data_IF_878123014603
#
_entry.id   IF_878123014603
#
_cell.length_a   1.000
_cell.length_b   1.000
_cell.length_c   1.000
_cell.angle_alpha   90.00
_cell.angle_beta   90.00
_cell.angle_gamma   90.00
#
_symmetry.space_group_name_H-M   'P 1'
#
loop_
_entity.id
_entity.type
_entity.pdbx_description
1 polymer ?
#
# COMPACT_ATOMS: atom_id res chain seq x y z
N UNK A 1 10.71 -26.53 53.36
CA UNK A 1 11.22 -25.89 52.41
C UNK A 1 10.41 -25.54 51.31
N UNK A 2 10.51 -26.68 50.87
CA UNK A 2 9.80 -26.86 49.77
C UNK A 2 8.03 -26.13 49.19
N UNK A 3 7.17 -26.12 50.07
CA UNK A 3 6.06 -25.58 49.99
C UNK A 3 6.50 -23.85 50.14
N UNK A 4 6.79 -23.31 50.96
CA UNK A 4 7.31 -21.68 51.14
C UNK A 4 8.00 -21.57 49.57
N UNK A 5 9.09 -22.04 49.09
CA UNK A 5 9.44 -21.67 48.20
C UNK A 5 8.33 -21.97 46.94
N UNK A 6 7.57 -22.64 46.60
CA UNK A 6 6.26 -22.13 46.03
C UNK A 6 5.70 -21.60 45.40
N UNK A 7 5.36 -21.37 47.14
CA UNK A 7 4.26 -20.09 47.36
C UNK A 7 4.87 -18.80 46.68
N UNK A 8 5.99 -19.02 47.16
CA UNK A 8 6.97 -17.58 46.58
C UNK A 8 7.29 -17.03 44.89
N UNK A 9 7.14 -18.27 44.04
CA UNK A 9 7.10 -18.35 42.88
C UNK A 9 5.38 -18.20 42.44
N UNK A 10 4.48 -18.73 43.36
CA UNK A 10 3.23 -18.21 42.99
C UNK A 10 2.61 -16.84 43.10
N UNK A 11 3.23 -16.43 44.29
CA UNK A 11 3.16 -14.81 44.37
C UNK A 11 3.90 -14.34 43.36
N UNK A 12 5.16 -14.23 42.89
CA UNK A 12 6.09 -13.65 42.15
C UNK A 12 5.42 -13.76 40.66
N UNK A 13 4.59 -14.66 40.59
CA UNK A 13 4.23 -14.85 38.99
C UNK A 13 2.57 -14.22 38.82
N UNK A 14 1.98 -14.30 40.33
CA UNK A 14 0.82 -13.03 40.05
C UNK A 14 0.82 -11.64 39.91
N UNK A 15 2.15 -10.93 41.02
CA UNK A 15 2.73 -9.94 40.89
C UNK A 15 3.19 -9.40 39.73
N UNK A 16 3.95 -10.26 38.77
CA UNK A 16 3.89 -10.31 37.61
C UNK A 16 2.61 -10.06 36.22
N UNK A 17 1.58 -10.77 36.31
CA UNK A 17 0.32 -10.63 36.27
C UNK A 17 -0.14 -9.40 35.98
N UNK A 18 -0.33 -9.22 37.44
CA UNK A 18 -0.87 -7.86 37.68
C UNK A 18 -0.28 -6.50 37.55
N UNK A 19 1.20 -6.91 37.62
CA UNK A 19 2.47 -5.41 36.73
C UNK A 19 1.61 -5.67 35.02
N UNK A 20 1.34 -6.82 34.38
CA UNK A 20 1.35 -6.31 33.05
C UNK A 20 0.09 -5.69 32.51
N UNK A 21 -0.72 -5.81 33.26
CA UNK A 21 -2.54 -5.20 33.53
C UNK A 21 -2.59 -3.65 33.71
N UNK A 22 -1.52 -3.07 34.29
CA UNK A 22 -1.00 -1.96 34.57
C UNK A 22 -0.98 -0.65 33.47
N UNK A 23 -0.28 -1.18 32.47
CA UNK A 23 -0.18 -0.08 31.40
C UNK A 23 -0.60 0.08 30.22
N UNK A 24 -2.28 0.48 30.49
CA UNK A 24 -3.23 1.07 29.64
C UNK A 24 -2.95 2.53 29.45
N UNK A 25 -2.45 3.25 28.85
CA UNK A 25 -2.18 4.66 28.73
C UNK A 25 -3.47 4.86 27.66
N UNK A 26 -4.81 4.74 28.65
CA UNK A 26 -5.66 5.47 27.95
C UNK A 26 -5.91 7.14 27.68
N UNK A 27 -4.13 7.17 26.42
CA UNK A 27 -4.22 9.07 26.19
C UNK A 27 -5.76 9.01 25.73
N UNK A 28 -6.54 9.79 26.45
CA UNK A 28 -8.04 10.14 26.36
C UNK A 28 -8.09 11.59 25.49
N UNK A 29 -6.94 11.83 24.75
CA UNK A 29 -6.81 12.94 24.03
C UNK A 29 -7.46 12.43 22.85
N UNK A 30 -8.18 12.88 21.62
CA UNK A 30 -8.67 12.60 20.27
C UNK A 30 -7.50 13.11 20.06
N UNK A 31 -7.17 11.70 19.21
CA UNK A 31 -5.86 11.48 18.47
C UNK A 31 -6.56 12.33 16.64
N UNK A 32 -6.09 13.50 17.03
CA UNK A 32 -6.75 13.81 15.24
C UNK A 32 -5.56 12.76 14.34
N UNK A 33 -6.45 12.41 13.81
CA UNK A 33 -5.96 11.27 12.55
C UNK A 33 -5.00 12.41 11.78
N UNK A 34 -3.81 11.47 11.34
CA UNK A 34 -2.63 12.28 10.72
C UNK A 34 -3.70 12.60 9.55
N UNK A 35 -3.17 13.22 8.75
CA UNK A 35 -3.02 13.80 7.04
C UNK A 35 -2.43 13.23 6.34
N UNK A 36 -3.20 12.28 5.28
CA UNK A 36 -2.29 11.79 4.29
C UNK A 36 -1.52 12.50 3.40
N UNK A 37 -0.12 12.03 3.31
CA UNK A 37 1.12 12.89 2.18
C UNK A 37 0.57 12.68 1.03
N UNK A 38 0.46 13.88 0.21
CA UNK A 38 0.60 14.35 -1.27
C UNK A 38 0.95 13.18 -1.90
N UNK A 39 0.51 12.58 -2.98
CA UNK A 39 1.61 11.32 -4.03
C UNK A 39 2.74 12.04 -4.54
N UNK A 40 3.97 11.37 -4.18
CA UNK A 40 4.92 11.75 -4.85
C UNK A 40 4.92 12.47 -5.89
N UNK A 41 5.58 13.64 -6.39
CA UNK A 41 5.68 13.72 -7.98
C UNK A 41 6.29 13.32 -8.69
N UNK A 42 7.51 12.31 -8.07
CA UNK A 42 8.40 11.74 -8.89
C UNK A 42 9.44 10.52 -8.29
N UNK A 43 8.83 8.61 -8.45
CA UNK A 43 9.50 8.22 -8.29
C UNK A 43 9.98 6.84 -9.12
N UNK A 44 10.35 6.14 -8.54
CA UNK A 44 10.54 4.73 -9.21
C UNK A 44 10.30 3.57 -8.50
N UNK A 45 9.55 2.98 -8.57
CA UNK A 45 8.70 1.68 -8.13
C UNK A 45 8.60 0.12 -8.63
N UNK A 46 9.38 -0.84 -7.54
CA UNK A 46 8.56 -2.31 -8.33
C UNK A 46 7.63 -2.67 -7.74
N UNK A 47 6.29 -2.92 -8.30
CA UNK A 47 5.57 -3.35 -7.78
C UNK A 47 5.33 -4.81 -7.97
N UNK A 48 5.14 -5.53 -6.96
CA UNK A 48 4.34 -7.02 -6.89
C UNK A 48 2.93 -7.18 -7.13
N UNK A 49 2.61 -7.19 -7.69
CA UNK A 49 1.11 -7.47 -7.72
C UNK A 49 0.67 -9.03 -7.63
N UNK A 50 -0.52 -9.45 -6.97
CA UNK A 50 -1.34 -10.46 -7.22
C UNK A 50 -2.58 -9.99 -7.73
N UNK A 51 -2.80 -10.54 -8.83
CA UNK A 51 -4.28 -10.23 -9.55
C UNK A 51 -5.39 -11.72 -8.89
N UNK A 52 -6.33 -10.87 -8.68
CA UNK A 52 -7.40 -11.55 -8.45
C UNK A 52 -7.80 -12.62 -9.31
N UNK A 53 -6.97 -12.87 -10.40
CA UNK A 53 -7.09 -14.31 -11.89
C UNK A 53 -5.94 -15.37 -11.74
N UNK A 54 -5.54 -15.18 -10.20
CA UNK A 54 -4.41 -16.34 -10.04
C UNK A 54 -3.09 -15.89 -10.61
N UNK A 55 -2.82 -15.09 -11.04
CA UNK A 55 -1.87 -14.37 -12.11
C UNK A 55 -1.03 -13.62 -11.01
N UNK A 56 0.20 -13.85 -11.08
CA UNK A 56 1.32 -12.82 -10.21
C UNK A 56 1.99 -11.92 -11.46
N UNK A 57 2.25 -10.92 -11.25
CA UNK A 57 2.71 -9.52 -11.94
C UNK A 57 3.84 -8.97 -11.16
N UNK A 58 4.88 -8.54 -12.00
CA UNK A 58 5.75 -7.64 -11.47
C UNK A 58 6.27 -6.27 -12.59
N UNK A 59 5.76 -4.99 -12.35
CA UNK A 59 5.69 -4.16 -12.73
C UNK A 59 6.74 -3.30 -12.31
N UNK A 60 7.50 -2.67 -13.27
CA UNK A 60 8.59 -1.39 -12.88
C UNK A 60 7.60 0.38 -13.16
N UNK A 61 7.24 0.78 -12.73
CA UNK A 61 7.07 1.98 -12.32
C UNK A 61 8.05 3.08 -12.27
N UNK A 62 7.68 4.05 -13.38
CA UNK A 62 8.12 5.18 -13.73
C UNK A 62 7.68 6.57 -13.36
N UNK A 63 6.64 6.96 -12.30
CA UNK A 63 5.84 8.05 -12.16
C UNK A 63 6.51 9.74 -12.33
N UNK A 64 6.01 10.11 -12.97
CA UNK A 64 6.72 11.43 -13.43
C UNK A 64 5.26 12.69 -13.55
N UNK A 65 4.55 13.17 -12.38
CA UNK A 65 3.57 14.40 -12.69
C UNK A 65 3.79 15.27 -12.88
N UNK A 66 4.81 15.94 -12.74
CA UNK A 66 5.36 17.37 -13.45
C UNK A 66 5.27 16.94 -15.02
N UNK A 67 5.53 15.99 -15.52
CA UNK A 67 5.28 15.66 -17.01
C UNK A 67 4.08 14.99 -17.25
N UNK A 68 3.73 14.69 -16.82
CA UNK A 68 2.32 14.25 -16.80
C UNK A 68 1.86 12.99 -17.50
N UNK A 69 3.04 12.08 -17.16
CA UNK A 69 3.56 10.61 -17.55
C UNK A 69 3.79 9.75 -16.69
N UNK A 70 3.25 8.59 -16.70
CA UNK A 70 3.72 7.43 -16.02
C UNK A 70 4.14 6.04 -17.13
N UNK A 71 5.64 5.49 -16.68
CA UNK A 71 6.10 4.26 -17.70
C UNK A 71 5.80 2.90 -16.80
N UNK A 72 5.59 2.13 -17.41
CA UNK A 72 5.38 0.64 -16.73
C UNK A 72 5.92 -0.34 -17.45
N UNK A 73 6.83 -1.26 -16.82
CA UNK A 73 7.55 -2.30 -17.61
C UNK A 73 6.86 -3.57 -17.05
N UNK A 74 6.07 -4.43 -17.47
CA UNK A 74 4.89 -5.03 -16.93
C UNK A 74 5.34 -6.65 -17.69
N UNK A 75 6.04 -7.44 -16.47
CA UNK A 75 5.67 -8.81 -16.46
C UNK A 75 4.68 -9.67 -16.05
N UNK A 76 4.53 -10.46 -16.47
CA UNK A 76 3.46 -11.34 -16.20
C UNK A 76 3.57 -12.68 -16.07
N UNK A 77 3.69 -13.73 -15.00
CA UNK A 77 4.68 -14.65 -14.87
C UNK A 77 4.85 -15.87 -15.95
N UNK A 78 3.62 -15.89 -16.68
CA UNK A 78 3.32 -16.61 -17.97
C UNK A 78 3.34 -16.07 -19.25
N UNK A 79 3.22 -14.53 -19.47
CA UNK A 79 3.16 -13.36 -20.41
C UNK A 79 4.39 -12.98 -21.16
N UNK A 80 4.08 -12.46 -22.17
CA UNK A 80 5.38 -11.18 -23.08
C UNK A 80 5.26 -10.08 -22.16
N UNK A 81 6.53 -9.50 -22.28
CA UNK A 81 7.10 -7.91 -21.81
C UNK A 81 6.09 -7.38 -22.40
N UNK A 82 5.49 -6.52 -21.56
CA UNK A 82 4.56 -5.67 -21.61
C UNK A 82 5.01 -4.03 -21.64
N UNK A 83 5.05 -2.71 -22.23
CA UNK A 83 5.18 -1.53 -22.01
C UNK A 83 3.81 -0.87 -21.96
N UNK A 84 3.74 -0.23 -21.06
CA UNK A 84 2.76 0.89 -20.91
C UNK A 84 3.05 1.99 -20.36
N UNK A 85 2.27 2.96 -21.32
CA UNK A 85 3.04 4.12 -21.23
C UNK A 85 1.17 4.83 -20.86
N UNK A 86 1.15 5.38 -19.94
CA UNK A 86 0.05 6.14 -19.48
C UNK A 86 0.36 7.97 -19.08
N UNK A 87 -0.29 8.89 -20.13
CA UNK A 87 -0.66 10.49 -19.87
C UNK A 87 -1.82 10.31 -19.17
N UNK A 88 -1.25 11.84 -18.34
CA UNK A 88 -2.49 12.23 -17.14
C UNK A 88 -3.37 12.86 -18.14
N UNK A 89 -3.77 12.80 -19.52
CA UNK A 89 -4.40 13.30 -20.46
C UNK A 89 -5.58 12.07 -20.91
N UNK A 90 -5.23 10.93 -20.25
CA UNK A 90 -6.02 9.89 -20.76
C UNK A 90 -5.65 8.49 -21.34
N UNK A 91 -4.65 9.02 -22.16
CA UNK A 91 -4.44 8.56 -23.63
C UNK A 91 -2.76 7.22 -22.71
N UNK A 92 -3.58 6.14 -23.51
CA UNK A 92 -2.07 5.29 -23.22
C UNK A 92 -1.86 4.43 -23.77
N UNK A 93 -0.60 4.11 -24.13
CA UNK A 93 0.13 3.09 -24.84
C UNK A 93 0.87 1.56 -24.63
N UNK A 94 0.09 0.53 -25.22
CA UNK A 94 0.46 -0.62 -25.20
C UNK A 94 1.55 -1.28 -25.88
N UNK A 95 2.33 -1.32 -25.60
CA UNK A 95 3.30 -1.95 -26.92
C UNK A 95 4.16 -3.31 -26.36
N UNK A 96 4.68 -3.77 -27.33
CA UNK A 96 5.78 -4.83 -27.15
C UNK A 96 6.73 -4.75 -27.92
N UNK A 97 8.20 -4.91 -27.97
CA UNK A 97 9.73 -4.94 -28.46
C UNK A 97 9.79 -6.14 -29.24
N UNK A 98 10.91 -5.98 -30.39
CA UNK A 98 10.92 -6.95 -31.61
C UNK A 98 10.42 -7.09 -32.92
N UNK A 99 10.96 -7.99 -33.60
CA UNK A 99 10.99 -8.30 -35.04
C UNK A 99 8.90 -8.38 -35.12
N UNK A 100 8.49 -8.46 -34.28
CA UNK A 100 6.75 -9.07 -33.81
C UNK A 100 6.36 -7.61 -32.95
N UNK A 101 6.74 -6.87 -33.12
CA UNK A 101 6.21 -6.15 -31.52
C UNK A 101 4.86 -5.29 -32.26
N UNK A 102 3.95 -5.21 -31.19
CA UNK A 102 2.32 -4.89 -31.52
C UNK A 102 2.65 -3.92 -30.63
N UNK A 103 1.48 -2.51 -31.50
CA UNK A 103 1.68 -1.64 -30.50
C UNK A 103 -0.02 -1.09 -30.79
N UNK A 104 -1.07 -0.65 -29.93
CA UNK A 104 -2.37 -0.24 -29.07
C UNK A 104 -2.16 0.66 -27.98
N UNK A 105 -3.10 1.77 -29.04
CA UNK A 105 -3.23 3.05 -27.71
C UNK A 105 -4.78 2.96 -27.50
N UNK A 106 -4.87 3.32 -26.25
CA UNK A 106 -6.35 3.02 -25.50
C UNK A 106 -6.43 4.80 -24.86
N UNK A 107 -8.25 4.98 -24.51
CA UNK A 107 -7.79 6.28 -23.41
C UNK A 107 -8.60 5.48 -22.26
N UNK A 108 -8.14 6.37 -21.01
CA UNK A 108 -8.64 5.83 -19.95
C UNK A 108 -8.75 7.17 -19.31
N UNK A 109 -10.31 7.73 -18.83
CA UNK A 109 -10.87 8.99 -18.92
C UNK A 109 -9.95 9.36 -17.29
N UNK A 110 -10.07 8.83 -16.17
CA UNK A 110 -8.62 9.06 -15.18
C UNK A 110 -7.52 9.53 -15.48
N UNK A 111 -6.55 8.97 -16.47
CA UNK A 111 -5.44 9.19 -16.62
C UNK A 111 -4.77 7.98 -15.54
N UNK A 112 -3.19 9.45 -15.16
CA UNK A 112 -2.75 8.63 -14.10
C UNK A 112 -2.93 9.53 -12.54
N UNK A 113 -2.86 8.65 -11.75
CA UNK A 113 -2.85 8.73 -10.51
C UNK A 113 -2.35 10.73 -10.00
N UNK A 114 -3.40 11.41 -9.62
CA UNK A 114 -2.94 12.66 -9.30
C UNK A 114 -1.88 13.02 -7.72
N UNK A 115 -1.58 13.45 -7.37
CA UNK A 115 -1.03 14.14 -6.38
C UNK A 115 -2.16 14.38 -4.76
N UNK A 116 -3.43 14.53 -5.33
CA UNK A 116 -4.33 14.74 -4.43
C UNK A 116 -5.20 13.48 -4.23
N UNK A 117 -4.37 12.13 -4.93
CA UNK A 117 -5.52 10.87 -5.16
C UNK A 117 -5.85 10.52 -3.33
N UNK A 118 -5.78 11.27 -2.59
CA UNK A 118 -6.37 10.70 -1.08
C UNK A 118 -6.95 11.84 -0.79
N UNK A 119 -7.11 12.40 -1.33
CA UNK A 119 -8.03 13.87 -1.14
C UNK A 119 -9.66 13.06 -0.24
N UNK A 120 -10.06 13.71 0.87
CA UNK A 120 -11.27 12.97 1.43
C UNK A 120 -11.20 11.92 1.21
N UNK A 121 -10.42 10.63 1.72
CA UNK A 121 -9.74 9.52 2.58
C UNK A 121 -10.56 9.37 3.23
N UNK A 122 -10.76 8.01 4.29
CA UNK A 122 -11.23 8.02 5.57
C UNK A 122 -9.88 7.27 6.06
N UNK A 123 -9.34 8.01 7.37
CA UNK A 123 -8.07 7.14 8.30
C UNK A 123 -9.14 5.91 8.84
N UNK A 124 -8.46 4.85 8.19
CA UNK A 124 -9.08 3.47 8.91
C UNK A 124 -8.12 3.70 10.33
N UNK A 125 -7.22 3.54 10.65
CA UNK A 125 -6.15 3.09 11.93
C UNK A 125 -4.50 2.60 11.26
N UNK A 126 -3.53 1.76 11.88
CA UNK A 126 -2.55 1.37 11.37
C UNK A 126 -2.66 0.30 11.23
N UNK A 127 -1.76 -0.75 10.10
CA UNK A 127 -1.75 -1.78 9.90
C UNK A 127 -0.10 -2.11 9.83
N UNK A 128 0.63 -3.50 9.95
CA UNK A 128 2.09 -4.02 9.70
C UNK A 128 1.70 -4.59 8.31
N UNK A 129 2.54 -4.10 7.04
CA UNK A 129 2.12 -4.58 6.05
C UNK A 129 3.54 -5.01 5.33
N UNK A 130 4.40 -6.09 4.72
CA UNK A 130 5.91 -5.98 3.93
C UNK A 130 6.80 -5.53 4.94
N UNK A 131 6.75 -5.57 5.86
CA UNK A 131 7.68 -5.47 7.51
C UNK A 131 7.39 -3.71 7.76
N UNK A 132 6.73 -2.82 7.30
CA UNK A 132 6.56 -1.63 7.91
C UNK A 132 5.25 -1.53 8.67
N UNK A 133 4.83 -0.71 9.79
CA UNK A 133 3.96 0.38 9.94
C UNK A 133 3.28 1.04 9.24
N UNK A 134 2.19 1.08 9.20
CA UNK A 134 1.35 1.72 8.13
C UNK A 134 0.14 2.56 8.65
N UNK A 135 0.05 3.83 8.38
CA UNK A 135 -1.07 4.69 8.13
C UNK A 135 -1.94 4.15 6.56
N UNK A 136 -3.49 3.26 7.28
CA UNK A 136 -4.15 3.25 6.60
C UNK A 136 -5.17 4.44 5.95
N UNK A 137 -5.42 4.14 4.64
CA UNK A 137 -6.60 5.06 4.11
C UNK A 137 -7.18 4.25 3.30
N UNK A 138 -9.26 4.66 3.54
CA UNK A 138 -9.98 4.17 2.71
C UNK A 138 -10.47 4.80 1.97
N UNK A 139 -10.65 4.76 0.11
CA UNK A 139 -10.60 5.79 -0.64
C UNK A 139 -11.83 5.40 -1.29
N UNK A 140 -13.26 5.67 -1.69
CA UNK A 140 -13.99 5.22 -2.64
C UNK A 140 -14.49 3.37 -2.13
N UNK A 141 -14.57 3.30 -1.18
CA UNK A 141 -15.58 2.10 -0.68
C UNK A 141 -14.39 0.65 -1.21
N UNK A 142 -13.81 1.21 -2.51
CA UNK A 142 -12.74 -0.37 -2.90
C UNK A 142 -11.25 0.11 -3.15
N UNK A 143 -10.39 1.36 -2.32
CA UNK A 143 -9.26 1.51 -2.32
C UNK A 143 -8.91 1.48 -1.24
N UNK A 144 -7.73 0.39 -0.70
CA UNK A 144 -6.95 1.04 0.44
C UNK A 144 -5.88 1.19 0.45
N UNK A 145 -5.33 2.28 1.19
CA UNK A 145 -3.57 2.86 0.44
C UNK A 145 -2.58 2.63 2.19
N UNK A 146 -2.06 2.16 1.77
CA UNK A 146 -0.89 2.11 3.00
C UNK A 146 0.23 2.68 2.90
N UNK A 147 0.72 3.84 4.14
CA UNK A 147 1.62 4.56 3.64
C UNK A 147 2.51 4.68 5.04
N UNK A 148 4.12 3.98 4.60
CA UNK A 148 4.79 4.07 6.02
C UNK A 148 4.26 5.34 7.13
N UNK A 149 4.20 4.80 8.76
CA UNK A 149 4.16 5.76 9.58
C UNK A 149 5.48 6.86 9.56
N UNK A 150 6.72 5.91 9.47
CA UNK A 150 7.64 6.82 9.81
C UNK A 150 8.32 7.60 8.19
N UNK A 151 8.07 7.47 7.29
CA UNK A 151 8.51 8.28 5.85
C UNK A 151 7.64 8.56 5.26
N UNK A 152 6.42 8.01 5.75
CA UNK A 152 5.08 8.94 4.57
C UNK A 152 4.96 8.11 3.30
N UNK A 153 5.98 7.44 3.37
CA UNK A 153 6.02 6.83 1.72
C UNK A 153 5.45 5.35 0.95
N UNK A 154 4.89 5.91 0.10
CA UNK A 154 3.72 4.52 -0.31
C UNK A 154 4.48 2.94 0.00
N UNK A 155 3.47 2.31 0.53
CA UNK A 155 3.76 0.53 0.80
C UNK A 155 2.90 0.04 -0.14
N UNK A 156 1.70 -0.03 0.09
CA UNK A 156 0.46 -1.13 -0.23
C UNK A 156 -0.49 -0.25 -1.09
N UNK A 157 -1.06 -0.49 -1.65
CA UNK A 157 -2.60 -0.76 -2.33
C UNK A 157 -3.31 -1.45 -2.77
N UNK A 158 -4.76 -1.85 -1.91
CA UNK A 158 -5.52 -3.09 -2.43
C UNK A 158 -6.50 -2.47 -3.13
N UNK A 159 -6.78 -2.82 -4.17
CA UNK A 159 -7.61 -2.63 -5.28
C UNK A 159 -8.74 -3.71 -4.87
N UNK A 160 -10.22 -3.16 -4.81
CA UNK A 160 -11.36 -4.34 -5.40
C UNK A 160 -11.91 -3.95 -6.36
N UNK A 161 -11.76 -4.86 -7.20
CA UNK A 161 -12.01 -4.91 -8.63
C UNK A 161 -13.49 -5.87 -8.94
N UNK A 162 -14.84 -5.36 -8.86
CA UNK A 162 -16.07 -5.69 -8.68
C UNK A 162 -16.03 -6.28 -10.48
N UNK A 163 -15.23 -7.18 -11.05
CA UNK A 163 -14.79 -8.10 -12.05
C UNK A 163 -15.20 -9.13 -11.79
N UNK A 164 -16.49 -9.40 -12.22
CA UNK A 164 -17.40 -10.61 -12.27
C UNK A 164 -17.27 -10.64 -13.59
#
# INVERSE_FOLDING_TARGET
MLNRLYIAILALQLILTLLSHTVQSSSDHPQIAPIPSPWPERFHALLYMNLSSSKLQISNLWYDWPKGRNVNIIQKQLGVLLYDIEWNNGTSFYYTLGSHGTCMTTQFEVGILRPDFLDGAKYVGTAVTDGFLCNVWEKVDFIWYYEDVLTNRPVRWDFYDDCN
#
